data_IF_301123135325
#
_entry.id   IF_301123135325
#
_cell.length_a   1.000
_cell.length_b   1.000
_cell.length_c   1.000
_cell.angle_alpha   90.00
_cell.angle_beta   90.00
_cell.angle_gamma   90.00
#
_symmetry.space_group_name_H-M   'P 1'
#
loop_
_entity.id
_entity.type
_entity.pdbx_description
1 polymer ?
#
# COMPACT_ATOMS: atom_id res chain seq x y z
N UNK A 1 5.89 4.81 -20.05
CA UNK A 1 4.46 5.01 -19.51
C UNK A 1 4.84 6.22 -18.74
N UNK A 2 3.75 7.22 -18.72
CA UNK A 2 4.00 8.63 -17.85
C UNK A 2 3.11 7.95 -16.93
N UNK A 3 3.70 8.95 -15.67
CA UNK A 3 2.92 8.94 -14.22
C UNK A 3 1.06 8.75 -14.27
N UNK A 4 0.62 10.15 -15.50
CA UNK A 4 -0.52 9.38 -15.32
C UNK A 4 -1.33 8.40 -15.83
N UNK A 5 -0.31 8.27 -17.05
CA UNK A 5 -0.96 6.15 -17.61
C UNK A 5 -0.96 5.60 -16.69
N UNK A 6 0.33 5.64 -15.96
CA UNK A 6 0.45 4.48 -14.52
C UNK A 6 -0.62 4.57 -13.47
N UNK A 7 -1.07 5.72 -13.07
CA UNK A 7 -2.06 5.89 -12.04
C UNK A 7 -3.66 5.50 -12.66
N UNK A 8 -3.57 5.39 -13.88
CA UNK A 8 -4.82 4.86 -14.43
C UNK A 8 -4.86 3.87 -14.64
N UNK A 9 -3.66 3.06 -14.91
CA UNK A 9 -3.83 1.58 -14.84
C UNK A 9 -3.66 0.98 -13.36
N UNK A 10 -3.46 1.30 -12.44
CA UNK A 10 -3.20 0.97 -11.14
C UNK A 10 -4.47 0.71 -10.71
N UNK A 11 -5.47 2.13 -11.23
CA UNK A 11 -6.76 2.24 -10.59
C UNK A 11 -7.63 1.25 -10.82
N UNK A 12 -7.39 0.72 -12.26
CA UNK A 12 -8.35 0.53 -12.80
C UNK A 12 -7.63 -1.80 -12.40
N UNK A 13 -6.61 -1.41 -12.60
CA UNK A 13 -5.74 -3.24 -11.44
C UNK A 13 -6.87 -3.25 -9.80
N UNK A 14 -6.46 -2.20 -9.31
CA UNK A 14 -7.37 -1.96 -7.92
C UNK A 14 -8.66 -2.06 -8.01
N UNK A 15 -9.21 -1.82 -8.27
CA UNK A 15 -10.66 -1.33 -8.61
C UNK A 15 -11.34 -2.37 -8.97
N UNK A 16 -10.54 -3.32 -10.35
CA UNK A 16 -11.06 -4.71 -10.34
C UNK A 16 -10.79 -6.05 -9.62
N UNK A 17 -10.36 -5.52 -8.67
CA UNK A 17 -8.85 -6.69 -7.86
C UNK A 17 -8.13 -7.45 -8.71
N UNK A 18 -8.02 -7.19 -9.12
CA UNK A 18 -6.94 -7.72 -10.16
C UNK A 18 -5.67 -8.98 -9.38
N UNK A 19 -5.65 -8.79 -8.08
CA UNK A 19 -4.89 -9.74 -7.73
C UNK A 19 -5.64 -10.65 -7.12
N UNK A 20 -6.94 -10.55 -6.42
CA UNK A 20 -7.70 -11.40 -6.31
C UNK A 20 -8.08 -11.86 -4.60
N UNK A 21 -7.69 -10.18 -4.12
CA UNK A 21 -7.79 -9.92 -2.36
C UNK A 21 -9.13 -10.44 -1.34
N UNK A 22 -9.87 -10.29 -2.37
CA UNK A 22 -11.48 -10.09 -1.45
C UNK A 22 -11.92 -11.28 -1.57
N UNK A 23 -11.84 -12.04 -2.42
CA UNK A 23 -12.86 -13.52 -2.15
C UNK A 23 -12.39 -14.80 -3.37
N UNK A 24 -12.70 -15.62 -3.31
CA UNK A 24 -11.97 -17.02 -4.00
C UNK A 24 -12.72 -16.98 -5.38
N UNK A 25 -11.90 -16.98 -6.11
CA UNK A 25 -12.78 -17.11 -7.74
C UNK A 25 -12.44 -18.28 -8.69
N UNK A 26 -13.24 -18.85 -9.36
CA UNK A 26 -13.16 -19.81 -9.67
C UNK A 26 -12.67 -19.90 -10.89
N UNK A 27 -12.19 -18.97 -11.75
CA UNK A 27 -11.44 -18.92 -13.05
C UNK A 27 -10.49 -17.21 -13.02
N UNK A 28 -9.22 -17.72 -12.01
CA UNK A 28 -8.53 -16.43 -11.65
C UNK A 28 -7.72 -15.82 -13.07
N UNK A 29 -7.40 -16.81 -14.15
CA UNK A 29 -6.61 -16.61 -15.07
C UNK A 29 -7.63 -15.63 -16.39
N UNK A 30 -9.00 -16.29 -16.13
CA UNK A 30 -9.53 -16.08 -17.04
C UNK A 30 -10.17 -14.18 -16.52
N UNK A 31 -10.41 -14.00 -15.31
CA UNK A 31 -11.00 -12.90 -15.13
C UNK A 31 -9.68 -11.96 -15.05
N UNK A 32 -8.55 -12.14 -14.80
CA UNK A 32 -7.13 -11.49 -14.97
C UNK A 32 -7.02 -10.69 -16.58
N UNK A 33 -7.01 -12.11 -17.20
CA UNK A 33 -6.84 -11.40 -19.01
C UNK A 33 -8.03 -10.43 -19.23
N UNK A 34 -9.46 -10.78 -18.61
CA UNK A 34 -10.38 -9.41 -18.89
C UNK A 34 -10.05 -7.98 -18.47
N UNK A 35 -9.30 -8.26 -17.65
CA UNK A 35 -8.84 -6.93 -16.75
C UNK A 35 -7.87 -6.12 -17.12
N UNK A 36 -6.78 -6.90 -17.66
CA UNK A 36 -6.22 -6.44 -18.55
C UNK A 36 -6.52 -6.26 -20.00
N UNK A 37 -7.19 -6.50 -20.07
CA UNK A 37 -7.92 -5.87 -21.67
C UNK A 37 -8.69 -4.92 -21.44
N UNK A 38 -8.94 -4.29 -20.09
CA UNK A 38 -9.57 -3.27 -20.00
C UNK A 38 -8.46 -2.24 -19.66
N UNK A 39 -7.66 -2.60 -19.07
CA UNK A 39 -6.48 -1.09 -18.62
C UNK A 39 -5.89 -1.24 -20.23
N UNK A 40 -5.49 -2.13 -21.34
CA UNK A 40 -5.10 -1.71 -22.56
C UNK A 40 -6.18 -1.12 -23.29
N UNK A 41 -7.73 -1.01 -23.14
CA UNK A 41 -9.08 -0.43 -23.97
C UNK A 41 -8.52 1.17 -23.04
N UNK A 42 -8.15 1.31 -21.86
CA UNK A 42 -8.41 2.53 -21.55
C UNK A 42 -7.35 3.36 -21.65
N UNK A 43 -5.93 3.00 -21.89
CA UNK A 43 -4.46 3.29 -22.05
C UNK A 43 -4.99 3.84 -23.28
N UNK A 44 -5.60 2.84 -24.63
CA UNK A 44 -5.64 3.28 -26.05
C UNK A 44 -6.33 4.31 -25.99
N UNK A 45 -7.85 4.90 -25.48
CA UNK A 45 -8.73 5.49 -25.40
C UNK A 45 -8.53 6.27 -25.24
N UNK A 46 -7.50 6.73 -23.68
CA UNK A 46 -7.52 8.09 -23.06
C UNK A 46 -6.17 8.73 -23.07
N UNK A 47 -5.28 7.99 -23.81
CA UNK A 47 -3.89 8.64 -24.19
C UNK A 47 -3.52 8.14 -25.20
N UNK A 48 -3.97 7.40 -25.80
CA UNK A 48 -3.26 6.71 -27.56
C UNK A 48 -2.34 5.50 -27.38
N UNK A 49 -1.85 5.52 -26.05
CA UNK A 49 -1.18 4.53 -25.46
C UNK A 49 -1.19 2.91 -26.07
N UNK A 50 -0.04 2.51 -27.16
CA UNK A 50 -0.46 0.73 -27.71
C UNK A 50 0.26 0.38 -26.59
N UNK A 51 0.30 -0.99 -25.62
CA UNK A 51 0.65 -1.62 -24.88
C UNK A 51 0.36 -2.71 -25.61
N UNK A 52 0.82 -4.15 -24.83
CA UNK A 52 0.86 -5.32 -24.99
C UNK A 52 0.29 -5.44 -23.24
N UNK A 53 -0.58 -7.01 -23.56
CA UNK A 53 -1.14 -7.58 -22.05
C UNK A 53 0.34 -7.38 -21.04
N UNK A 54 1.16 -8.52 -21.98
CA UNK A 54 2.45 -8.54 -21.27
C UNK A 54 2.93 -7.50 -20.76
N UNK A 55 3.46 -6.73 -21.39
CA UNK A 55 4.45 -5.58 -21.08
C UNK A 55 3.50 -4.25 -19.38
N UNK A 56 2.29 -4.60 -19.57
CA UNK A 56 1.30 -4.14 -18.87
C UNK A 56 1.36 -5.11 -17.36
N UNK A 57 1.88 -6.51 -17.51
CA UNK A 57 1.49 -7.48 -16.56
C UNK A 57 3.24 -7.15 -15.93
N UNK A 58 4.16 -7.19 -16.55
CA UNK A 58 5.92 -7.08 -15.90
C UNK A 58 5.48 -5.44 -15.52
N UNK A 59 5.24 -4.28 -15.96
CA UNK A 59 4.90 -3.01 -15.33
C UNK A 59 4.14 -3.07 -14.35
N UNK A 60 2.82 -4.06 -13.71
CA UNK A 60 1.97 -4.16 -12.60
C UNK A 60 3.20 -5.12 -11.24
N UNK A 61 3.75 -5.71 -11.52
CA UNK A 61 4.59 -6.54 -10.84
C UNK A 61 6.10 -5.55 -10.69
N UNK A 62 6.77 -4.79 -11.37
CA UNK A 62 7.53 -4.08 -10.76
C UNK A 62 7.06 -3.16 -9.59
N UNK A 63 6.13 -2.89 -10.19
CA UNK A 63 5.53 -1.75 -9.11
C UNK A 63 5.12 -2.19 -7.74
N UNK A 64 4.47 -3.29 -7.78
CA UNK A 64 4.48 -4.28 -6.61
C UNK A 64 5.61 -4.12 -5.58
N UNK A 65 6.58 -4.92 -6.61
CA UNK A 65 7.93 -5.26 -6.18
C UNK A 65 8.54 -4.07 -5.47
N UNK A 66 8.96 -2.52 -6.13
CA UNK A 66 8.77 -1.34 -5.74
C UNK A 66 8.56 -0.75 -4.16
N UNK A 67 6.88 -1.34 -4.07
CA UNK A 67 6.01 -0.70 -2.70
C UNK A 67 6.47 -1.79 -1.54
N UNK A 68 6.85 -2.92 -1.94
CA UNK A 68 7.43 -4.02 -0.96
C UNK A 68 8.89 -3.77 -0.53
N UNK A 69 9.34 -3.05 -1.27
CA UNK A 69 10.72 -2.59 -0.93
C UNK A 69 10.70 -1.42 -0.34
N UNK A 70 10.17 -0.24 -0.24
CA UNK A 70 9.71 0.57 0.58
C UNK A 70 9.15 0.87 1.56
N UNK A 71 8.22 -0.64 1.69
CA UNK A 71 7.79 -0.84 3.14
C UNK A 71 8.70 -1.59 3.73
N UNK A 72 9.29 -2.11 3.21
CA UNK A 72 10.49 -3.01 4.22
C UNK A 72 11.74 -2.56 4.55
N UNK A 73 12.25 -1.32 3.81
CA UNK A 73 13.11 -0.21 4.17
C UNK A 73 12.56 0.44 5.29
N UNK A 74 11.20 1.18 4.95
CA UNK A 74 10.80 1.74 6.82
C UNK A 74 10.93 0.90 7.73
N UNK A 75 10.19 0.04 7.51
CA UNK A 75 9.92 -1.03 8.95
C UNK A 75 11.84 -1.37 9.13
N UNK A 76 12.78 -1.01 8.51
CA UNK A 76 14.03 -1.41 8.95
C UNK A 76 14.20 -0.21 9.90
N UNK A 77 13.80 1.27 9.09
CA UNK A 77 14.29 1.94 9.82
C UNK A 77 13.37 2.77 11.02
N UNK A 78 12.48 2.27 10.77
CA UNK A 78 11.64 2.44 12.46
C UNK A 78 12.48 1.19 13.57
N UNK A 79 12.63 -0.07 13.29
CA UNK A 79 12.87 -1.41 13.92
C UNK A 79 14.37 -0.65 14.69
N UNK A 80 15.60 0.17 13.40
CA UNK A 80 16.49 0.44 13.82
C UNK A 80 16.61 1.61 14.45
N UNK A 81 15.45 2.62 14.51
CA UNK A 81 15.33 3.68 15.66
C UNK A 81 14.70 3.15 17.16
N UNK A 82 14.13 2.55 16.77
CA UNK A 82 13.55 1.75 17.88
C UNK A 82 14.95 1.50 19.09
N UNK A 83 15.39 0.31 18.47
CA UNK A 83 16.49 -0.42 18.65
C UNK A 83 17.55 0.41 19.49
N UNK A 84 17.69 1.88 18.34
CA UNK A 84 19.18 2.51 19.05
C UNK A 84 18.02 3.59 20.09
N UNK A 85 16.74 3.78 20.37
CA UNK A 85 16.66 4.80 21.78
C UNK A 85 16.25 3.88 22.55
N UNK A 86 16.45 2.56 22.53
CA UNK A 86 16.33 1.63 23.71
C UNK A 86 17.63 0.80 24.15
N UNK A 87 18.55 0.98 23.50
CA UNK A 87 20.16 0.23 23.67
C UNK A 87 20.71 0.90 24.43
N UNK A 88 21.17 2.22 24.11
CA UNK A 88 21.66 3.10 25.02
C UNK A 88 21.37 3.19 26.87
N UNK A 89 20.25 2.77 26.74
CA UNK A 89 19.72 2.98 28.72
C UNK A 89 19.28 1.78 29.06
N UNK A 90 20.16 0.55 28.28
CA UNK A 90 19.66 -0.82 28.74
C UNK A 90 21.04 -1.14 29.78
N UNK A 91 22.05 -0.61 29.64
CA UNK A 91 23.12 -0.75 30.65
C UNK A 91 23.26 -0.72 32.09
N UNK A 92 21.65 -0.53 32.32
CA UNK A 92 21.73 -0.22 33.89
C UNK A 92 20.16 -0.49 34.47
N UNK A 93 19.52 -1.54 33.72
CA UNK A 93 18.34 -2.18 33.84
C UNK A 93 18.41 -3.27 34.96
N UNK A 94 17.80 -2.60 36.29
CA UNK A 94 17.06 -2.53 37.25
C UNK A 94 16.58 -1.42 38.34
N UNK A 95 16.82 -0.18 37.24
CA UNK A 95 16.47 1.06 38.08
C UNK A 95 14.77 1.71 37.31
N UNK A 96 13.85 2.19 38.32
CA UNK A 96 12.84 3.10 37.87
C UNK A 96 12.35 3.38 36.08
N UNK A 97 14.17 4.15 35.45
CA UNK A 97 14.26 4.22 34.35
C UNK A 97 14.05 3.56 33.53
N UNK A 98 14.45 2.06 33.85
CA UNK A 98 13.67 0.70 32.42
C UNK A 98 12.00 1.20 32.20
N UNK A 99 11.52 0.63 33.29
CA UNK A 99 10.32 0.72 33.30
C UNK A 99 9.37 1.63 33.12
N UNK A 100 10.16 2.85 32.97
CA UNK A 100 9.59 4.27 32.75
C UNK A 100 9.90 4.23 31.10
N UNK A 101 10.83 3.97 30.44
CA UNK A 101 11.58 3.80 29.07
C UNK A 101 10.31 3.08 28.67
N UNK A 102 10.02 1.32 29.18
CA UNK A 102 8.84 0.61 28.94
C UNK A 102 7.62 1.15 28.61
N UNK A 103 7.10 1.54 29.62
CA UNK A 103 5.78 2.57 29.77
C UNK A 103 5.60 3.55 27.94
N UNK A 104 6.77 4.49 28.06
CA UNK A 104 7.26 5.15 26.94
C UNK A 104 6.81 4.37 25.25
N UNK A 105 7.04 3.74 25.49
CA UNK A 105 7.41 2.63 24.15
C UNK A 105 6.35 2.02 24.48
N UNK A 106 5.47 1.68 25.23
CA UNK A 106 4.08 1.18 24.89
C UNK A 106 3.17 1.61 25.08
N UNK A 107 3.46 3.19 25.54
CA UNK A 107 2.42 4.39 24.98
C UNK A 107 2.48 4.89 23.46
N UNK A 108 3.96 4.91 22.76
CA UNK A 108 4.16 5.62 22.09
C UNK A 108 3.59 4.06 20.74
N UNK A 109 3.67 3.21 20.93
CA UNK A 109 2.96 2.30 20.06
C UNK A 109 1.22 2.15 19.94
N UNK A 110 1.31 2.37 21.67
CA UNK A 110 -0.89 2.40 21.31
C UNK A 110 -1.12 4.27 20.86
N UNK A 111 -0.56 4.90 20.50
CA UNK A 111 -0.80 6.30 19.85
C UNK A 111 -0.31 5.52 18.36
N UNK A 112 0.77 5.74 17.80
CA UNK A 112 1.14 4.43 16.34
C UNK A 112 -0.27 3.74 16.19
N UNK A 113 -0.79 3.10 16.47
CA UNK A 113 -2.19 2.15 16.18
C UNK A 113 -3.20 2.98 15.79
N UNK A 114 -3.27 3.66 16.97
CA UNK A 114 -4.22 4.92 16.92
C UNK A 114 -4.55 6.00 15.11
N UNK A 115 -2.82 6.33 15.25
CA UNK A 115 -3.02 7.14 14.14
C UNK A 115 -2.96 5.88 12.90
N UNK A 116 -2.62 4.95 12.94
CA UNK A 116 -3.03 4.36 11.54
C UNK A 116 -4.67 4.13 11.55
N UNK A 117 -5.26 3.96 12.50
CA UNK A 117 -6.39 3.76 12.08
C UNK A 117 -7.15 4.85 11.39
N UNK A 118 -6.99 6.00 12.26
CA UNK A 118 -7.51 7.50 11.62
C UNK A 118 -6.94 7.64 10.12
N UNK A 119 -5.62 7.28 9.50
CA UNK A 119 -5.48 7.76 8.38
C UNK A 119 -6.24 6.06 8.24
N UNK A 120 -6.80 5.34 8.08
CA UNK A 120 -7.57 4.21 7.60
C UNK A 120 -9.08 4.39 7.27
N UNK A 121 -9.37 5.32 8.44
CA UNK A 121 -10.79 6.31 8.29
C UNK A 121 -10.60 7.25 7.28
N UNK A 122 -9.76 7.75 7.26
CA UNK A 122 -9.78 9.32 6.15
C UNK A 122 -9.57 9.01 4.62
N UNK A 123 -8.56 7.69 4.31
CA UNK A 123 -8.88 6.90 3.47
C UNK A 123 -9.91 6.77 2.82
N UNK A 124 -10.95 5.66 3.76
CA UNK A 124 -12.30 5.52 3.52
C UNK A 124 -13.12 6.75 3.36
N UNK A 125 -13.09 7.96 4.02
CA UNK A 125 -14.12 9.02 3.45
C UNK A 125 -13.66 9.71 2.26
N UNK A 126 -12.10 9.36 2.03
CA UNK A 126 -11.76 9.87 0.64
C UNK A 126 -12.73 8.90 -0.32
N UNK A 127 -12.46 7.92 -0.31
CA UNK A 127 -12.80 6.86 -1.35
C UNK A 127 -14.66 6.97 -1.84
N UNK A 128 -15.26 7.36 -0.20
CA UNK A 128 -16.54 7.85 -0.53
C UNK A 128 -16.75 9.29 -1.01
N UNK A 129 -16.18 9.95 -0.47
CA UNK A 129 -16.37 11.16 -1.67
C UNK A 129 -16.07 11.38 -3.07
N UNK A 130 -15.00 10.56 -3.71
CA UNK A 130 -14.79 10.09 -5.10
C UNK A 130 -15.89 9.86 -5.27
N UNK A 131 -16.66 8.71 -4.98
CA UNK A 131 -17.65 8.08 -5.54
C UNK A 131 -18.79 8.45 -5.69
N UNK A 132 -19.07 9.66 -4.82
CA UNK A 132 -20.16 10.24 -4.60
C UNK A 132 -20.29 11.35 -5.74
N UNK A 133 -18.81 12.09 -6.10
CA UNK A 133 -18.83 12.95 -7.12
C UNK A 133 -18.83 12.12 -8.83
N UNK A 134 -18.24 11.02 -8.56
CA UNK A 134 -18.31 9.87 -9.70
C UNK A 134 -19.72 9.78 -10.40
N UNK A 135 -20.41 9.36 -9.30
CA UNK A 135 -22.28 9.90 -9.60
C UNK A 135 -23.11 10.60 -10.27
N UNK A 136 -22.26 12.01 -10.27
CA UNK A 136 -22.97 13.16 -10.79
C UNK A 136 -22.48 13.38 -12.32
#
# INVERSE_FOLDING_TARGET
>A
MSFVEMVEMVDILKRADYDGKYGPYSNPNERKAKIMTKVVKSLRRNFGVRRSNEQLRKRWSDLKLREQDQDRRIKKVLLKSVVEVVVPKSSHFTSDSAQQLIQEIMFCSRDLDRIKEKTKEIEQRLKNMIDVLGRI
#
